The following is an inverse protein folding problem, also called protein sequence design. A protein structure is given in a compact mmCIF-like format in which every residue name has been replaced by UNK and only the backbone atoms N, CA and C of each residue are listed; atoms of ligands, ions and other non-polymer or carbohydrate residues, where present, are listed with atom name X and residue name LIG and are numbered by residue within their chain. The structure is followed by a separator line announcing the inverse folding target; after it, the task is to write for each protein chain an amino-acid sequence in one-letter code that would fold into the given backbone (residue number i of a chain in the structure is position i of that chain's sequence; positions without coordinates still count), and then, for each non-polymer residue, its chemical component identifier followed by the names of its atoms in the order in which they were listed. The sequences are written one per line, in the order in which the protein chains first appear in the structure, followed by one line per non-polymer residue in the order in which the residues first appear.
data_IF_144558813912
#
_entry.id   IF_144558813912
#
_cell.length_a   1.000
_cell.length_b   1.000
_cell.length_c   1.000
_cell.angle_alpha   90.00
_cell.angle_beta   90.00
_cell.angle_gamma   90.00
#
_symmetry.space_group_name_H-M   'P 1'
#
loop_
_entity.id
_entity.type
_entity.pdbx_description
1 polymer ?
#
# COMPACT_ATOMS: atom_id res chain seq x y z
N UNK A 1 2.41 10.31 -27.19
CA UNK A 1 2.55 10.01 -25.04
C UNK A 1 1.67 9.39 -24.63
N UNK A 2 1.88 7.77 -24.99
CA UNK A 2 0.44 7.17 -25.29
C UNK A 2 0.04 7.52 -23.38
N UNK A 3 -0.73 7.95 -22.70
CA UNK A 3 -1.80 7.58 -21.61
C UNK A 3 -2.46 6.16 -21.44
N UNK A 4 -1.32 5.22 -20.86
CA UNK A 4 -1.63 4.40 -20.72
C UNK A 4 -2.11 4.21 -19.17
N UNK A 5 -3.52 3.86 -19.23
CA UNK A 5 -4.37 3.54 -18.34
C UNK A 5 -3.67 2.67 -17.34
N UNK A 6 -2.95 3.40 -16.22
CA UNK A 6 -2.11 2.73 -14.87
C UNK A 6 -3.31 1.42 -14.41
N UNK A 7 -2.86 0.69 -14.25
CA UNK A 7 -3.75 -0.21 -13.51
C UNK A 7 -4.12 0.28 -11.94
N UNK A 8 -5.32 -0.13 -11.62
CA UNK A 8 -5.67 0.08 -10.48
C UNK A 8 -5.08 -0.28 -9.06
N UNK A 9 -4.19 -1.46 -9.27
CA UNK A 9 -2.90 -2.10 -8.50
C UNK A 9 -1.82 -1.16 -8.58
N UNK A 10 -1.20 -0.84 -9.33
CA UNK A 10 -0.54 0.15 -9.78
C UNK A 10 -0.56 1.44 -8.67
N UNK A 11 -1.63 2.20 -9.33
CA UNK A 11 -2.08 3.46 -8.68
C UNK A 11 -2.24 3.49 -7.03
N UNK A 12 -2.67 1.97 -6.79
CA UNK A 12 -3.03 1.94 -5.03
C UNK A 12 -1.55 1.39 -4.24
N UNK A 13 -0.40 0.70 -4.81
CA UNK A 13 0.61 1.10 -4.69
C UNK A 13 1.49 1.98 -4.75
N UNK A 14 1.49 2.90 -5.10
CA UNK A 14 1.96 4.18 -5.71
C UNK A 14 1.28 4.56 -4.49
N UNK A 15 -0.17 5.00 -3.75
CA UNK A 15 -0.45 5.49 -2.93
C UNK A 15 -0.09 5.23 -1.59
N UNK A 16 -0.29 3.80 -1.73
CA UNK A 16 0.57 3.42 -0.06
C UNK A 16 1.88 3.76 0.43
N UNK A 17 2.73 3.53 -0.41
CA UNK A 17 3.89 3.94 -0.88
C UNK A 17 4.15 5.67 -0.06
N UNK A 18 3.43 6.32 -0.77
CA UNK A 18 3.10 7.82 -0.80
C UNK A 18 2.73 8.32 0.94
N UNK A 19 1.21 7.61 1.38
CA UNK A 19 1.40 7.94 2.81
C UNK A 19 1.92 7.24 3.38
N UNK A 20 2.60 6.21 2.92
CA UNK A 20 3.35 5.59 4.48
C UNK A 20 4.73 6.11 4.91
N UNK A 21 5.55 7.50 3.70
CA UNK A 21 6.27 8.13 3.41
C UNK A 21 5.77 9.15 4.50
N UNK A 22 4.87 9.94 4.12
CA UNK A 22 3.98 11.08 4.61
C UNK A 22 3.94 10.91 6.07
N UNK A 23 3.65 9.82 6.55
CA UNK A 23 3.31 9.58 7.85
C UNK A 23 5.05 9.13 8.64
N UNK A 24 6.08 9.36 7.73
CA UNK A 24 7.51 8.89 8.31
C UNK A 24 7.33 7.50 8.94
N UNK A 25 6.98 6.29 8.23
CA UNK A 25 6.97 5.21 8.21
C UNK A 25 8.13 4.57 7.32
N UNK A 26 9.12 3.69 8.07
CA UNK A 26 9.71 3.08 7.16
C UNK A 26 8.57 1.74 6.04
N UNK A 27 9.15 0.58 5.74
CA UNK A 27 8.24 -0.39 5.21
C UNK A 27 8.05 -1.25 6.03
N UNK A 28 9.41 -1.68 6.72
CA UNK A 28 9.00 -2.79 8.21
C UNK A 28 8.16 -1.97 8.91
N UNK A 29 7.90 -0.64 9.70
CA UNK A 29 7.40 -0.28 10.37
C UNK A 29 5.94 -0.45 10.11
N UNK A 30 5.88 -0.32 8.66
CA UNK A 30 4.00 -0.09 8.23
C UNK A 30 3.99 -1.69 8.55
N UNK A 31 4.18 -2.75 7.89
CA UNK A 31 4.29 -3.87 7.14
C UNK A 31 3.74 -4.35 9.13
N UNK A 32 4.39 -4.27 9.69
CA UNK A 32 4.08 -4.74 11.61
C UNK A 32 2.64 -4.21 11.90
N UNK A 33 2.52 -3.00 11.63
CA UNK A 33 1.35 -2.39 11.78
C UNK A 33 0.89 -3.34 10.96
N UNK A 34 0.59 -3.20 9.97
CA UNK A 34 -0.50 -4.46 9.04
C UNK A 34 -0.72 -5.62 9.29
N UNK A 35 0.57 -6.73 9.84
CA UNK A 35 0.37 -8.16 10.11
C UNK A 35 0.88 -8.74 8.89
N UNK A 36 1.47 -7.83 8.03
CA UNK A 36 2.78 -8.63 6.59
C UNK A 36 3.90 -8.30 6.79
N UNK A 37 4.32 -9.21 6.23
CA UNK A 37 5.98 -9.27 5.56
C UNK A 37 6.55 -7.83 5.08
N UNK A 38 7.33 -7.50 5.26
CA UNK A 38 7.80 -6.35 4.88
C UNK A 38 8.19 -6.26 3.00
N UNK A 39 8.59 -7.76 2.79
CA UNK A 39 8.56 -8.31 1.59
C UNK A 39 6.97 -7.58 0.84
N UNK A 40 6.07 -8.47 1.12
CA UNK A 40 5.11 -8.34 1.05
C UNK A 40 4.48 -6.69 0.76
N UNK A 41 4.85 -5.79 1.42
CA UNK A 41 4.69 -4.46 1.41
C UNK A 41 5.72 -3.85 0.06
N UNK A 42 6.66 -4.32 0.17
CA UNK A 42 7.41 -3.92 -1.15
C UNK A 42 6.93 -4.47 -2.37
N UNK A 43 6.29 -5.34 -1.86
CA UNK A 43 5.34 -5.83 -3.84
C UNK A 43 4.00 -5.10 -4.08
N UNK A 44 3.51 -4.57 -2.62
CA UNK A 44 2.11 -4.03 -3.15
C UNK A 44 2.85 -2.61 -3.70
N UNK A 45 3.69 -2.05 -3.09
CA UNK A 45 4.32 -1.01 -3.05
C UNK A 45 4.95 -0.48 -4.13
N UNK A 46 5.20 -1.42 -5.29
CA UNK A 46 6.11 -1.39 -6.72
C UNK A 46 5.25 -2.08 -7.51
N UNK A 47 3.63 -2.20 -6.92
CA UNK A 47 2.65 -2.98 -8.05
C UNK A 47 2.87 -4.04 -8.89
N UNK A 48 4.07 -4.57 -8.57
CA UNK A 48 5.25 -5.86 -9.22
C UNK A 48 3.93 -7.03 -9.48
N UNK A 49 3.28 -7.42 -8.47
CA UNK A 49 2.58 -8.56 -8.03
C UNK A 49 1.14 -8.90 -7.33
N UNK A 50 -0.03 -8.15 -7.48
CA UNK A 50 -0.95 -7.82 -6.77
C UNK A 50 -1.98 -9.28 -6.79
N UNK A 51 -1.94 -10.54 -6.20
CA UNK A 51 -2.21 -11.39 -6.27
C UNK A 51 -3.68 -11.18 -5.23
N UNK A 52 -4.81 -11.29 -5.92
CA UNK A 52 -6.42 -10.99 -5.27
C UNK A 52 -6.44 -11.18 -3.63
N UNK A 53 -5.72 -12.04 -2.79
CA UNK A 53 -5.73 -12.34 -1.72
C UNK A 53 -5.07 -11.17 -0.90
N UNK A 54 -4.39 -10.89 -1.76
CA UNK A 54 -3.60 -9.28 -0.70
C UNK A 54 -4.36 -8.18 -0.44
N UNK A 55 -5.71 -8.13 -1.34
CA UNK A 55 -6.78 -6.78 -1.07
C UNK A 55 -7.52 -7.03 0.35
N UNK A 56 -7.62 -8.45 0.57
CA UNK A 56 -8.19 -8.03 2.11
C UNK A 56 -8.12 -7.82 3.37
N UNK A 57 -6.53 -7.67 3.64
CA UNK A 57 -5.75 -7.77 4.56
C UNK A 57 -5.44 -5.85 4.11
N UNK A 58 -5.70 -5.46 3.38
CA UNK A 58 -5.27 -4.01 3.50
C UNK A 58 -6.67 -3.38 3.18
N UNK A 59 -7.52 -3.41 3.30
CA UNK A 59 -9.25 -2.79 3.51
C UNK A 59 -9.04 -2.20 4.21
N UNK A 60 -8.29 -3.48 5.78
CA UNK A 60 -8.17 -2.51 6.96
C UNK A 60 -7.15 -0.82 7.04
N UNK A 61 -6.18 -0.73 6.06
CA UNK A 61 -5.45 -0.01 6.27
C UNK A 61 -6.00 1.52 5.64
N UNK A 62 -7.48 1.38 4.37
CA UNK A 62 -8.23 2.38 4.38
C UNK A 62 -9.22 2.57 5.19
N UNK A 63 -9.45 2.22 6.48
CA UNK A 63 -10.13 2.42 7.88
C UNK A 63 -8.72 2.88 8.51
N UNK A 64 -7.50 2.76 8.90
CA UNK A 64 -6.36 3.26 9.29
C UNK A 64 -6.24 4.49 9.19
N UNK A 65 -6.07 4.93 7.77
CA UNK A 65 -5.79 6.32 7.14
C UNK A 65 -6.67 7.42 7.15
N UNK A 66 -7.95 6.50 7.53
CA UNK A 66 -9.34 8.10 7.67
C UNK A 66 -9.38 7.57 9.08
N UNK A 67 -8.78 7.13 9.70
CA UNK A 67 -8.77 7.37 11.71
C UNK A 67 -7.57 7.99 12.29
N UNK A 68 -6.68 8.34 11.37
CA UNK A 68 -5.48 9.35 11.88
C UNK A 68 -5.16 10.42 11.55
N UNK A 69 -6.74 11.12 10.38
CA UNK A 69 -6.89 12.22 9.71
C UNK A 69 -7.77 13.22 10.53
N UNK A 70 -7.27 13.13 12.37
CA UNK A 70 -7.91 14.67 13.43
C UNK A 70 -6.81 14.94 13.84
#
# INVERSE_FOLDING_TARGET
MNEENESVQVLFGQNVKKYRKLAGLTQEQLSERLGVSQKHLSIIETGAQFASASLSRITDFKKYLIFFGQ
#
